data_IF_331623823973
#
_entry.id   IF_331623823973
#
_cell.length_a   1.000
_cell.length_b   1.000
_cell.length_c   1.000
_cell.angle_alpha   90.00
_cell.angle_beta   90.00
_cell.angle_gamma   90.00
#
_symmetry.space_group_name_H-M   'P 1'
#
loop_
_entity.id
_entity.type
_entity.pdbx_description
1 polymer ?
#
# COMPACT_ATOMS: atom_id res chain seq x y z
N UNK A 1 16.08 30.26 17.11
CA UNK A 1 14.94 29.77 17.47
C UNK A 1 14.31 29.64 16.38
N UNK A 2 15.19 28.55 15.19
CA UNK A 2 14.56 28.10 14.26
C UNK A 2 14.28 26.56 13.83
N UNK A 3 13.93 25.62 14.56
CA UNK A 3 14.54 24.58 14.49
C UNK A 3 13.64 23.12 15.17
N UNK A 4 12.58 23.72 15.45
CA UNK A 4 11.43 22.97 16.01
C UNK A 4 10.64 22.83 15.09
N UNK A 5 9.91 23.26 14.34
CA UNK A 5 8.59 22.91 13.10
C UNK A 5 9.29 22.37 11.84
N UNK A 6 10.57 22.29 11.68
CA UNK A 6 11.43 21.54 10.54
C UNK A 6 11.45 19.77 11.06
N UNK A 7 11.32 19.42 12.15
CA UNK A 7 11.18 18.38 12.38
C UNK A 7 10.68 17.53 12.53
N UNK A 8 9.43 18.26 13.51
CA UNK A 8 8.44 17.29 14.04
C UNK A 8 6.82 17.39 12.59
N UNK A 9 7.05 18.24 11.56
CA UNK A 9 5.58 17.59 10.65
C UNK A 9 6.35 16.35 9.91
N UNK A 10 7.42 16.09 9.58
CA UNK A 10 7.82 14.61 8.94
C UNK A 10 7.77 13.76 10.06
N UNK A 11 7.96 14.01 11.33
CA UNK A 11 7.48 12.72 12.00
C UNK A 11 6.22 12.41 12.10
N UNK A 12 5.05 13.21 12.39
CA UNK A 12 4.03 13.29 12.25
C UNK A 12 3.18 12.44 11.12
N UNK A 13 4.23 13.05 10.03
CA UNK A 13 3.82 12.28 8.51
C UNK A 13 3.64 10.86 8.64
N UNK A 14 5.06 10.39 9.08
CA UNK A 14 5.33 8.60 9.41
C UNK A 14 4.39 8.33 10.34
N UNK A 15 4.17 8.44 11.70
CA UNK A 15 3.03 8.00 12.46
C UNK A 15 1.97 8.01 11.69
N UNK A 16 1.71 9.28 10.88
CA UNK A 16 0.21 8.89 10.10
C UNK A 16 0.08 7.45 9.02
N UNK A 17 1.35 7.71 8.22
CA UNK A 17 1.74 6.58 7.14
C UNK A 17 1.25 5.08 8.12
N UNK A 18 2.20 5.05 9.36
CA UNK A 18 1.70 3.75 9.97
C UNK A 18 0.32 3.33 10.73
N UNK A 19 -0.17 4.50 10.84
CA UNK A 19 -1.31 4.22 11.63
C UNK A 19 -2.58 3.93 10.03
N UNK A 20 -2.19 4.44 8.86
CA UNK A 20 -2.96 3.91 7.37
C UNK A 20 -2.35 2.44 7.23
N UNK A 21 -1.06 2.08 7.51
CA UNK A 21 -0.55 0.49 7.05
C UNK A 21 -1.23 -0.32 7.83
N UNK A 22 -1.85 -0.15 9.11
CA UNK A 22 -2.70 -1.56 9.73
C UNK A 22 -3.94 -1.80 9.07
N UNK A 23 -5.04 -0.63 8.91
CA UNK A 23 -5.74 -0.54 8.06
C UNK A 23 -5.70 -1.46 6.42
N UNK A 24 -4.64 -1.05 5.63
CA UNK A 24 -4.42 -1.55 4.90
C UNK A 24 -3.93 -2.62 5.01
N UNK A 25 -3.11 -3.13 5.18
CA UNK A 25 -2.60 -4.83 6.06
C UNK A 25 -4.03 -5.67 6.28
N UNK A 26 -4.87 -5.08 6.85
CA UNK A 26 -6.19 -5.71 7.26
C UNK A 26 -7.02 -6.15 5.68
N UNK A 27 -6.88 -4.93 4.59
CA UNK A 27 -7.40 -5.17 3.55
C UNK A 27 -7.37 -5.91 3.19
N UNK A 28 -6.30 -6.26 2.64
CA UNK A 28 -5.05 -7.47 1.68
C UNK A 28 -5.45 -8.60 2.56
N UNK A 29 -5.48 -8.73 3.67
CA UNK A 29 -5.97 -10.02 4.16
C UNK A 29 -6.97 -10.52 4.83
N UNK A 30 -7.71 -9.53 4.16
CA UNK A 30 -8.99 -9.49 3.70
C UNK A 30 -9.84 -10.05 2.67
N UNK A 31 -8.84 -9.98 1.64
CA UNK A 31 -8.47 -10.65 0.69
C UNK A 31 -9.41 -11.83 0.81
N UNK A 32 -8.50 -12.85 1.60
CA UNK A 32 -8.85 -14.31 1.71
C UNK A 32 -9.61 -14.66 2.78
N UNK A 33 -10.07 -14.37 3.96
CA UNK A 33 -10.60 -13.90 4.78
C UNK A 33 -10.44 -12.77 6.17
N UNK A 34 -11.96 -12.70 6.96
CA UNK A 34 -11.87 -11.39 7.48
C UNK A 34 -10.85 -11.76 9.08
N UNK A 35 -11.08 -13.00 9.12
CA UNK A 35 -9.85 -13.64 10.23
C UNK A 35 -8.31 -13.11 10.08
N UNK A 36 -7.93 -13.88 9.00
CA UNK A 36 -6.63 -13.34 8.36
C UNK A 36 -6.29 -12.03 8.05
N UNK A 37 -7.20 -10.83 7.80
CA UNK A 37 -6.96 -9.94 7.86
C UNK A 37 -6.65 -9.14 9.16
N UNK A 38 -7.77 -9.18 10.07
CA UNK A 38 -7.41 -9.24 11.86
C UNK A 38 -6.38 -9.79 12.13
N UNK A 39 -5.67 -10.79 11.59
CA UNK A 39 -4.24 -11.55 12.19
C UNK A 39 -3.29 -10.96 11.86
N UNK A 40 -3.45 -10.47 10.15
CA UNK A 40 -2.14 -9.48 10.01
C UNK A 40 -2.10 -8.12 10.10
N UNK A 41 -3.13 -7.23 10.51
CA UNK A 41 -3.16 -6.23 11.24
C UNK A 41 -3.22 -6.08 12.55
N UNK A 42 -2.96 -7.27 13.43
CA UNK A 42 -2.35 -7.07 14.83
C UNK A 42 -1.27 -7.50 14.69
N UNK A 43 -0.26 -8.36 14.20
CA UNK A 43 1.00 -8.40 13.86
C UNK A 43 1.34 -7.48 13.55
N UNK A 44 0.99 -5.95 12.19
CA UNK A 44 1.96 -4.98 12.15
C UNK A 44 1.61 -4.07 13.09
N UNK A 45 0.24 -4.32 13.82
CA UNK A 45 0.45 -3.47 14.78
C UNK A 45 1.25 -3.76 16.09
N UNK A 46 1.30 -4.77 16.11
CA UNK A 46 2.55 -5.25 17.42
C UNK A 46 3.77 -5.54 17.30
N UNK A 47 4.35 -5.06 15.62
CA UNK A 47 5.68 -5.03 15.55
C UNK A 47 6.53 -4.16 15.53
N UNK A 48 7.47 -4.02 16.71
CA UNK A 48 8.60 -3.38 17.14
C UNK A 48 9.38 -2.79 16.18
N UNK A 49 10.08 -3.74 14.87
CA UNK A 49 10.50 -3.22 13.90
C UNK A 49 9.82 -2.51 13.03
N UNK A 50 8.58 -2.54 12.57
CA UNK A 50 7.40 -1.48 12.13
C UNK A 50 7.29 -0.22 13.28
N UNK A 51 7.02 0.06 14.25
CA UNK A 51 7.38 1.01 15.04
C UNK A 51 8.70 1.41 15.04
N UNK A 52 9.76 1.03 15.19
CA UNK A 52 10.96 2.17 14.98
C UNK A 52 11.26 2.40 13.98
N UNK A 53 11.40 2.07 12.86
CA UNK A 53 11.15 2.42 11.63
C UNK A 53 9.84 3.78 11.21
N UNK A 54 9.00 4.02 11.81
CA UNK A 54 7.84 5.08 12.13
C UNK A 54 8.52 5.83 12.66
N UNK A 55 9.22 5.45 13.97
CA UNK A 55 9.55 6.74 14.70
C UNK A 55 10.97 7.52 13.98
N UNK A 56 11.07 6.81 12.97
CA UNK A 56 12.41 7.28 12.22
C UNK A 56 11.60 8.23 10.80
N UNK A 57 12.13 9.54 10.22
CA UNK A 57 11.86 10.00 8.95
C UNK A 57 12.34 9.60 7.94
N UNK A 58 11.37 8.42 7.83
CA UNK A 58 12.25 7.38 6.58
C UNK A 58 11.00 7.33 5.52
N UNK A 59 11.43 6.99 4.44
CA UNK A 59 10.58 7.12 3.62
C UNK A 59 9.61 5.51 3.39
N UNK A 60 10.01 4.25 3.88
CA UNK A 60 9.90 2.92 3.81
C UNK A 60 8.33 3.13 4.39
N UNK A 61 7.98 3.65 5.03
CA UNK A 61 6.91 3.31 5.39
C UNK A 61 5.65 3.73 4.89
N UNK A 62 5.58 5.29 4.41
CA UNK A 62 4.89 5.79 3.45
C UNK A 62 5.05 4.80 2.22
N UNK A 63 6.11 4.16 1.93
CA UNK A 63 5.87 3.47 0.60
C UNK A 63 5.35 1.81 0.69
N UNK A 64 5.15 1.07 1.79
CA UNK A 64 4.64 -0.28 1.87
C UNK A 64 3.33 0.04 2.27
N UNK A 65 2.72 1.71 2.81
CA UNK A 65 1.36 1.74 2.95
C UNK A 65 0.60 1.96 0.87
N UNK A 66 1.74 2.68 0.37
CA UNK A 66 1.32 2.87 -0.76
C UNK A 66 1.30 1.41 -1.71
N UNK A 67 2.19 0.57 -1.69
CA UNK A 67 2.18 -0.54 -2.14
C UNK A 67 1.24 -1.82 -1.69
N UNK A 68 1.00 -1.65 -0.36
CA UNK A 68 -0.02 -2.19 0.20
C UNK A 68 -1.54 -1.95 -0.81
N UNK A 69 -1.66 -0.74 -0.55
CA UNK A 69 -3.23 0.04 -1.06
C UNK A 69 -2.94 -0.69 -2.64
N UNK A 70 -1.91 -0.30 -2.90
CA UNK A 70 -1.76 -0.51 -4.93
C UNK A 70 -2.31 -2.40 -5.15
N UNK A 71 -1.66 -2.88 -3.83
CA UNK A 71 -1.97 -4.56 -3.88
C UNK A 71 -3.51 -4.71 -4.28
N UNK A 72 -4.27 -4.31 -2.73
CA UNK A 72 -5.46 -4.72 -2.48
C UNK A 72 -6.56 -3.98 -3.66
N UNK A 73 -6.26 -2.87 -4.30
CA UNK A 73 -6.80 -2.52 -5.83
C UNK A 73 -6.94 -2.65 -6.28
N UNK A 74 -5.73 -3.55 -6.61
CA UNK A 74 -5.27 -4.37 -7.95
C UNK A 74 -6.07 -6.11 -8.27
N UNK A 75 -5.65 -5.94 -6.82
CA UNK A 75 -6.29 -7.66 -6.97
C UNK A 75 -8.02 -7.50 -6.96
N UNK A 76 -8.59 -6.80 -6.28
CA UNK A 76 -9.84 -6.32 -6.09
C UNK A 76 -10.93 -5.58 -7.38
N UNK A 77 -9.54 -5.28 -8.39
CA UNK A 77 -10.02 -4.60 -10.10
C UNK A 77 -10.42 -5.90 -10.67
N UNK A 78 -9.50 -7.17 -10.32
CA UNK A 78 -10.16 -8.78 -11.15
C UNK A 78 -10.64 -9.55 -10.55
N UNK A 79 -10.97 -9.43 -8.96
CA UNK A 79 -11.68 -10.74 -8.54
C UNK A 79 -12.87 -11.16 -9.14
N UNK A 80 -13.52 -10.03 -9.77
CA UNK A 80 -15.23 -10.29 -10.48
C UNK A 80 -14.67 -10.69 -11.70
N UNK A 81 -14.15 -12.24 -11.66
CA UNK A 81 -13.95 -12.57 -13.29
C UNK A 81 -14.91 -12.22 -14.40
N UNK A 82 -14.26 -11.27 -15.01
CA UNK A 82 -15.04 -11.27 -16.20
C UNK A 82 -14.66 -9.51 -16.75
N UNK A 83 -14.66 -8.39 -15.60
CA UNK A 83 -15.14 -7.09 -15.41
C UNK A 83 -14.28 -6.36 -14.82
N UNK A 84 -13.20 -5.68 -15.57
CA UNK A 84 -12.60 -4.45 -14.73
C UNK A 84 -13.33 -3.36 -14.20
N UNK A 85 -13.32 -3.59 -13.17
CA UNK A 85 -14.21 -2.68 -12.10
C UNK A 85 -13.26 -1.10 -12.59
N UNK A 86 -13.88 -0.23 -13.05
CA UNK A 86 -13.45 1.21 -12.65
C UNK A 86 -12.92 1.60 -11.94
N UNK A 87 -14.14 1.85 -10.81
CA UNK A 87 -13.94 1.84 -9.48
C UNK A 87 -12.74 2.12 -8.80
N UNK A 88 -11.99 0.77 -8.95
CA UNK A 88 -11.07 0.01 -9.01
C UNK A 88 -10.11 -0.06 -9.23
N UNK A 89 -9.95 0.60 -10.96
CA UNK A 89 -8.53 0.60 -11.63
C UNK A 89 -7.92 1.92 -11.83
N UNK A 90 -9.31 3.44 -11.14
CA UNK A 90 -8.31 4.33 -10.98
C UNK A 90 -7.66 4.76 -9.69
N UNK A 91 -7.55 4.18 -8.75
CA UNK A 91 -6.86 3.59 -7.45
C UNK A 91 -5.63 3.08 -7.66
N UNK A 92 -6.07 2.11 -8.41
CA UNK A 92 -4.85 0.80 -8.61
C UNK A 92 -3.70 1.84 -9.32
N UNK A 93 -4.39 2.40 -10.61
CA UNK A 93 -3.41 3.75 -11.99
C UNK A 93 -2.39 4.63 -10.52
N UNK A 94 -3.33 5.21 -9.93
CA UNK A 94 -2.74 6.29 -9.06
C UNK A 94 -1.35 5.80 -7.77
N UNK A 95 -2.09 4.40 -7.33
CA UNK A 95 -1.31 4.05 -6.10
C UNK A 95 0.21 3.29 -6.85
N UNK A 96 -0.25 2.88 -8.13
CA UNK A 96 1.08 2.00 -9.14
C UNK A 96 1.72 3.74 -9.64
N UNK A 97 0.89 4.43 -10.07
CA UNK A 97 1.83 5.53 -10.62
C UNK A 97 2.95 5.85 -9.40
N UNK A 98 2.49 6.51 -7.82
CA UNK A 98 2.96 6.76 -6.98
C UNK A 98 4.25 6.13 -5.78
N UNK A 99 3.70 4.68 -6.17
CA UNK A 99 4.76 3.92 -6.03
C UNK A 99 6.24 3.45 -7.09
N UNK A 100 5.59 3.52 -8.60
CA UNK A 100 6.85 3.72 -9.61
C UNK A 100 7.98 4.91 -9.53
N UNK A 101 7.14 5.87 -9.13
CA UNK A 101 8.27 7.17 -8.83
C UNK A 101 9.35 7.17 -7.51
N UNK A 102 8.79 6.03 -7.03
CA UNK A 102 9.62 6.09 -5.61
C UNK A 102 10.35 4.96 -5.61
N UNK A 103 10.15 3.90 -6.15
CA UNK A 103 10.95 2.67 -5.98
C UNK A 103 10.60 1.94 -7.09
N UNK A 104 10.98 2.04 -8.29
CA UNK A 104 10.89 1.39 -9.57
C UNK A 104 10.78 -0.18 -9.50
N UNK A 105 11.54 -0.68 -9.05
CA UNK A 105 11.80 -1.67 -8.53
C UNK A 105 10.90 -3.00 -7.68
N UNK A 106 9.99 -2.33 -6.98
CA UNK A 106 9.04 -3.30 -6.57
C UNK A 106 8.02 -3.42 -7.16
N UNK A 107 7.68 -2.26 -7.98
CA UNK A 107 6.92 -1.77 -9.05
C UNK A 107 6.90 -3.18 -10.53
N UNK A 108 7.73 -3.61 -11.24
CA UNK A 108 8.42 -4.47 -11.69
C UNK A 108 7.68 -5.86 -11.62
N UNK A 109 7.94 -6.47 -10.16
CA UNK A 109 6.97 -7.49 -9.77
C UNK A 109 5.36 -7.54 -9.87
N UNK A 110 4.99 -6.53 -9.79
CA UNK A 110 3.93 -6.44 -9.88
C UNK A 110 2.54 -5.78 -11.23
N UNK A 111 3.91 -4.84 -11.85
CA UNK A 111 3.29 -4.27 -12.85
C UNK A 111 3.64 -5.35 -14.15
N UNK A 112 4.11 -6.27 -13.97
CA UNK A 112 4.16 -7.32 -14.94
C UNK A 112 2.98 -7.97 -15.04
N UNK A 113 2.04 -8.60 -14.01
CA UNK A 113 0.70 -9.61 -13.89
C UNK A 113 -0.16 -8.21 -14.22
N UNK A 114 -0.04 -7.11 -14.19
CA UNK A 114 -1.15 -6.35 -14.35
C UNK A 114 -1.25 -5.69 -15.82
N UNK A 115 0.04 -5.48 -16.79
CA UNK A 115 0.01 -5.09 -17.65
C UNK A 115 -0.44 -6.38 -18.95
N UNK A 116 0.06 -7.46 -18.55
CA UNK A 116 -0.25 -8.37 -19.05
C UNK A 116 -1.79 -9.28 -19.12
N UNK A 117 -2.51 -8.89 -18.24
CA UNK A 117 -3.96 -9.19 -17.63
C UNK A 117 -4.32 -7.91 -18.10
N UNK A 118 -4.09 -6.46 -17.96
CA UNK A 118 -4.79 -5.34 -18.78
C UNK A 118 -5.41 -5.70 -20.22
N UNK A 119 -3.87 -6.00 -20.96
CA UNK A 119 -3.85 -6.60 -22.33
C UNK A 119 -4.51 -7.41 -22.82
N UNK A 120 -4.62 -8.66 -21.91
CA UNK A 120 -5.38 -9.56 -22.67
C UNK A 120 -7.15 -9.66 -22.08
N UNK A 121 -7.51 -8.66 -21.50
CA UNK A 121 -8.80 -8.16 -21.33
C UNK A 121 -9.22 -7.44 -22.15
N UNK A 122 -8.66 -7.17 -22.67
CA UNK A 122 -9.05 -5.83 -23.90
C UNK A 122 -9.31 -6.58 -25.28
N UNK A 123 -8.77 -7.51 -25.28
CA UNK A 123 -8.71 -8.68 -26.30
C UNK A 123 -10.41 -9.64 -26.44
#
# INVERSE_FOLDING_TARGET
>A
LGGTTVGIVPHILSIFFYSLLIPTTYLVGALHNKKTGLIAALFIACNPLVWFWSSRVMPDIPYTVISTAFFYFFYKSFKKRGKISSKHLIPTMLFGFVAYTQQPKIIFVWAIPFVVYFFSSLT
#
